data_IF_899225228480
#
_entry.id   IF_899225228480
#
_cell.length_a   1.000
_cell.length_b   1.000
_cell.length_c   1.000
_cell.angle_alpha   90.00
_cell.angle_beta   90.00
_cell.angle_gamma   90.00
#
_symmetry.space_group_name_H-M   'P 1'
#
loop_
_entity.id
_entity.type
_entity.pdbx_description
1 polymer ?
#
# COMPACT_ATOMS: atom_id res chain seq x y z
N UNK A 1 4.68 -25.17 -9.44
CA UNK A 1 5.19 -23.34 -10.27
C UNK A 1 3.36 -22.83 -10.42
N UNK A 2 3.45 -21.43 -9.86
CA UNK A 2 2.20 -21.33 -10.03
C UNK A 2 1.66 -20.37 -11.08
N UNK A 3 0.15 -20.31 -11.88
CA UNK A 3 -0.42 -19.35 -12.46
C UNK A 3 0.13 -18.39 -12.99
N UNK A 4 0.44 -17.47 -14.31
CA UNK A 4 0.98 -16.30 -14.25
C UNK A 4 -0.11 -15.28 -13.43
N UNK A 5 -1.46 -15.62 -13.40
CA UNK A 5 -2.10 -14.47 -12.75
C UNK A 5 -1.37 -14.72 -10.89
N UNK A 6 -1.75 -15.94 -10.13
CA UNK A 6 -1.18 -16.29 -9.08
C UNK A 6 0.25 -15.13 -8.38
N UNK A 7 1.16 -15.59 -9.62
CA UNK A 7 2.91 -14.77 -9.31
C UNK A 7 2.58 -13.42 -9.40
N UNK A 8 1.53 -12.24 -10.04
CA UNK A 8 1.00 -11.45 -10.09
C UNK A 8 0.37 -10.98 -8.68
N UNK A 9 -0.61 -12.04 -8.36
CA UNK A 9 -1.55 -11.11 -7.06
C UNK A 9 -0.02 -11.45 -5.87
N UNK A 10 0.72 -12.82 -5.75
CA UNK A 10 1.18 -12.66 -4.80
C UNK A 10 1.94 -11.92 -4.53
N UNK A 11 3.38 -11.33 -6.04
CA UNK A 11 4.35 -10.48 -6.03
C UNK A 11 3.23 -8.99 -5.43
N UNK A 12 2.05 -8.24 -6.20
CA UNK A 12 1.14 -7.16 -5.58
C UNK A 12 1.20 -7.25 -3.70
N UNK A 13 0.67 -8.57 -3.43
CA UNK A 13 0.37 -8.94 -1.89
C UNK A 13 1.69 -8.39 -0.87
N UNK A 14 2.74 -9.28 -1.45
CA UNK A 14 4.03 -8.72 -1.25
C UNK A 14 4.49 -7.07 -1.04
N UNK A 15 4.17 -6.62 -2.14
CA UNK A 15 4.42 -4.89 -2.14
C UNK A 15 3.71 -4.44 -1.33
N UNK A 16 2.16 -4.65 -0.92
CA UNK A 16 1.09 -3.53 0.22
C UNK A 16 1.91 -3.95 1.60
N UNK A 17 2.36 -5.28 1.56
CA UNK A 17 2.80 -5.38 2.80
C UNK A 17 4.19 -4.64 3.05
N UNK A 18 4.98 -4.47 2.16
CA UNK A 18 6.27 -3.69 2.49
C UNK A 18 5.85 -2.08 2.47
N UNK A 19 4.98 -1.48 1.65
CA UNK A 19 4.76 0.13 1.75
C UNK A 19 4.04 0.26 3.04
N UNK A 20 3.33 -1.20 3.25
CA UNK A 20 2.98 -0.69 4.37
C UNK A 20 3.71 -0.69 6.46
N UNK A 21 4.42 -1.52 6.27
CA UNK A 21 5.59 -1.60 6.84
C UNK A 21 6.65 -0.68 6.87
N UNK A 22 7.00 -0.02 5.57
CA UNK A 22 7.53 1.43 5.16
C UNK A 22 7.14 2.78 5.70
N UNK A 23 5.47 2.71 5.49
CA UNK A 23 4.89 3.60 5.99
C UNK A 23 4.76 3.86 7.23
N UNK A 24 4.60 2.53 8.37
CA UNK A 24 4.52 2.88 9.52
C UNK A 24 6.17 3.07 10.45
N UNK A 25 7.10 2.69 9.68
CA UNK A 25 8.70 2.83 10.02
C UNK A 25 9.05 4.80 9.63
N UNK A 26 7.99 5.26 8.63
CA UNK A 26 8.86 6.61 8.60
C UNK A 26 7.43 7.57 7.97
N UNK A 27 6.45 7.11 8.83
CA UNK A 27 5.23 8.19 9.18
C UNK A 27 4.90 8.16 10.54
N UNK A 28 5.26 9.29 11.56
CA UNK A 28 5.01 9.09 13.14
C UNK A 28 3.55 8.64 13.18
N UNK A 29 2.99 7.80 14.21
CA UNK A 29 1.86 8.10 14.55
C UNK A 29 0.67 7.73 13.33
N UNK A 30 1.57 6.83 12.53
CA UNK A 30 1.03 6.29 11.55
C UNK A 30 0.79 4.67 12.06
N UNK A 31 -0.37 4.28 12.14
CA UNK A 31 -0.38 3.11 12.52
C UNK A 31 -1.39 2.19 11.59
N UNK A 32 -1.12 0.55 10.85
CA UNK A 32 -2.02 0.16 10.06
C UNK A 32 -2.83 -0.59 11.16
N UNK A 33 -4.68 -0.76 10.38
CA UNK A 33 -4.63 -1.24 11.63
C UNK A 33 -5.78 -2.51 11.01
N UNK A 34 -6.36 -2.13 9.99
CA UNK A 34 -7.12 -3.60 8.76
C UNK A 34 -6.26 -3.43 7.34
N UNK A 35 -6.09 -5.10 6.98
CA UNK A 35 -5.78 -4.64 5.64
C UNK A 35 -7.00 -5.66 4.94
N UNK A 36 -7.17 -5.50 3.49
CA UNK A 36 -8.35 -6.17 2.64
C UNK A 36 -8.24 -7.48 3.02
N UNK A 37 -6.97 -8.37 2.85
CA UNK A 37 -6.73 -10.08 2.91
C UNK A 37 -7.01 -10.15 4.06
N UNK A 38 -7.12 -9.69 5.34
CA UNK A 38 -7.77 -10.10 6.91
C UNK A 38 -8.81 -10.02 7.25
N UNK A 39 -9.35 -8.42 6.92
CA UNK A 39 -10.31 -8.03 6.99
C UNK A 39 -11.53 -7.16 5.77
N UNK A 40 -11.73 -7.42 4.87
CA UNK A 40 -12.19 -7.29 3.56
C UNK A 40 -13.28 -5.92 3.63
N UNK A 41 -14.40 -6.38 4.71
CA UNK A 41 -15.24 -5.83 5.05
C UNK A 41 -15.30 -4.14 5.54
N UNK A 42 -13.67 -4.23 6.49
CA UNK A 42 -13.47 -3.26 7.05
C UNK A 42 -12.85 -2.13 6.10
N UNK A 43 -12.69 -2.72 4.84
CA UNK A 43 -11.71 -1.64 3.65
C UNK A 43 -12.91 -1.83 2.63
N UNK A 44 -13.99 -2.16 2.42
CA UNK A 44 -15.17 -2.20 1.27
C UNK A 44 -16.36 -1.50 1.79
N UNK A 45 -16.95 -0.95 0.62
CA UNK A 45 -17.72 0.39 0.44
C UNK A 45 -18.23 -0.06 -1.06
N UNK A 46 -19.15 0.46 -1.18
CA UNK A 46 -20.24 0.44 -2.35
C UNK A 46 -20.10 1.60 -3.38
N UNK A 47 -20.07 1.45 -4.33
CA UNK A 47 -19.79 2.86 -5.32
C UNK A 47 -21.43 3.19 -5.44
N UNK A 48 -21.79 4.54 -6.33
CA UNK A 48 -22.62 4.58 -6.79
C UNK A 48 -23.24 4.11 -7.89
N UNK A 49 -22.35 3.33 -8.40
CA UNK A 49 -22.78 2.63 -9.67
C UNK A 49 -23.14 1.35 -9.47
N UNK A 50 -23.23 0.72 -8.55
CA UNK A 50 -23.47 -0.32 -7.76
C UNK A 50 -22.38 -1.35 -7.57
N UNK A 51 -21.30 -1.10 -7.97
CA UNK A 51 -20.40 -1.85 -7.81
C UNK A 51 -19.61 -1.64 -6.45
N UNK A 52 -18.88 -3.05 -6.08
CA UNK A 52 -18.05 -2.48 -4.58
C UNK A 52 -16.90 -2.82 -5.10
N UNK A 53 -15.90 -2.11 -4.21
CA UNK A 53 -14.22 -1.61 -4.47
C UNK A 53 -13.84 -1.80 -2.42
N UNK A 54 -12.82 -1.62 -2.64
CA UNK A 54 -12.09 -2.18 -1.50
C UNK A 54 -10.66 -1.00 -1.68
N UNK A 55 -10.16 -0.77 -0.38
CA UNK A 55 -8.79 -0.03 -0.05
C UNK A 55 -8.17 -1.33 0.12
N UNK A 56 -6.53 -1.45 -0.20
CA UNK A 56 -5.85 -2.49 0.25
C UNK A 56 -5.67 -2.13 1.77
N UNK A 57 -5.38 -1.04 2.39
CA UNK A 57 -5.69 -0.76 4.04
C UNK A 57 -6.35 0.58 4.43
N UNK A 58 -6.82 0.07 5.99
CA UNK A 58 -7.31 1.34 6.02
C UNK A 58 -6.90 0.94 7.92
N UNK A 59 -5.74 2.58 7.77
CA UNK A 59 -5.03 2.20 9.17
C UNK A 59 -5.52 3.94 9.84
N UNK A 60 -4.43 4.25 10.74
CA UNK A 60 -5.14 5.35 11.99
C UNK A 60 -3.75 6.25 12.19
N UNK A 61 -4.00 7.82 11.54
CA UNK A 61 -3.08 8.73 11.97
C UNK A 61 -3.26 9.21 13.03
N UNK A 62 -2.56 9.03 14.48
CA UNK A 62 -2.84 9.24 15.79
C UNK A 62 -2.00 10.31 16.33
N UNK A 63 -2.03 11.77 15.76
CA UNK A 63 -1.07 12.40 16.01
C UNK A 63 -1.92 13.26 17.50
N UNK A 64 -1.19 13.53 18.47
CA UNK A 64 -1.68 14.10 19.57
C UNK A 64 -3.29 14.97 19.36
N UNK A 65 -2.96 15.95 18.78
CA UNK A 65 -3.94 16.90 17.87
C UNK A 65 -5.11 16.50 17.34
N UNK A 66 -4.91 15.37 16.11
CA UNK A 66 -6.16 14.73 15.57
C UNK A 66 -5.59 13.30 15.05
N UNK A 67 -7.03 12.59 15.35
CA UNK A 67 -7.07 11.23 15.23
C UNK A 67 -8.05 11.24 13.61
N UNK A 68 -7.29 10.77 12.66
CA UNK A 68 -7.95 10.36 11.43
C UNK A 68 -7.73 9.58 11.02
N UNK A 69 -8.79 8.54 10.11
CA UNK A 69 -8.44 7.22 9.47
C UNK A 69 -7.58 7.42 8.28
N UNK A 70 -7.16 6.30 7.56
CA UNK A 70 -6.41 6.38 6.26
C UNK A 70 -6.54 5.37 5.92
N UNK A 71 -7.31 5.52 4.73
CA UNK A 71 -7.75 4.52 3.18
C UNK A 71 -6.68 4.55 2.09
N UNK A 72 -5.68 3.52 2.18
CA UNK A 72 -4.84 3.64 1.00
C UNK A 72 -4.73 2.03 0.35
N UNK A 73 -4.39 2.36 -1.00
CA UNK A 73 -4.18 1.60 -2.52
C UNK A 73 -2.45 2.17 -2.79
N UNK A 74 -2.52 0.61 -2.45
CA UNK A 74 -0.77 0.05 -2.75
C UNK A 74 -0.78 -0.52 -4.29
N UNK A 75 -0.08 -0.13 -5.13
CA UNK A 75 0.36 -0.70 -6.34
C UNK A 75 1.42 -0.64 -6.63
N UNK A 76 2.20 -1.96 -6.99
CA UNK A 76 3.63 -2.57 -6.86
C UNK A 76 3.43 -2.82 -8.26
N UNK A 77 4.66 -2.31 -9.15
CA UNK A 77 4.63 -2.76 -10.68
C UNK A 77 5.99 -2.31 -11.27
N UNK A 78 5.83 -3.06 -12.14
CA UNK A 78 7.35 -3.10 -12.87
C UNK A 78 7.74 -1.90 -13.64
N UNK A 79 6.54 -1.22 -14.01
CA UNK A 79 6.46 -0.46 -14.99
C UNK A 79 5.35 0.47 -14.92
N UNK A 80 5.36 1.85 -14.94
CA UNK A 80 4.41 2.65 -14.91
C UNK A 80 3.06 2.64 -16.12
N UNK A 81 3.18 1.38 -16.57
CA UNK A 81 2.18 1.92 -17.63
C UNK A 81 0.91 1.36 -16.82
N UNK A 82 -0.45 2.14 -17.25
CA UNK A 82 -1.25 2.00 -16.37
C UNK A 82 -1.74 2.03 -15.25
N UNK A 83 -0.33 2.74 -14.55
CA UNK A 83 -0.97 3.69 -13.55
C UNK A 83 -1.39 4.88 -12.91
N UNK A 84 -1.46 5.89 -13.83
CA UNK A 84 -2.22 7.06 -14.10
C UNK A 84 -4.34 6.24 -14.01
N UNK A 85 -4.53 5.56 -14.73
CA UNK A 85 -5.88 5.20 -14.73
C UNK A 85 -5.95 4.22 -13.25
N UNK A 86 -5.11 3.36 -12.94
CA UNK A 86 -5.63 3.34 -11.35
C UNK A 86 -5.70 4.81 -10.34
N UNK A 87 -4.83 5.24 -10.26
CA UNK A 87 -4.71 6.35 -9.78
C UNK A 87 -6.24 7.29 -9.77
N UNK A 88 -7.06 6.96 -10.98
CA UNK A 88 -8.42 7.94 -11.26
C UNK A 88 -8.98 7.18 -10.61
N UNK A 89 -8.97 5.65 -10.89
CA UNK A 89 -9.97 4.85 -10.35
C UNK A 89 -10.13 5.07 -8.60
N UNK A 90 -8.45 5.12 -8.20
CA UNK A 90 -8.88 5.52 -6.80
C UNK A 90 -8.88 6.82 -6.14
N UNK A 91 -8.76 7.79 -7.01
CA UNK A 91 -9.60 9.11 -6.73
C UNK A 91 -11.34 8.83 -6.61
N UNK A 92 -11.76 8.37 -7.80
CA UNK A 92 -13.12 7.98 -7.62
C UNK A 92 -13.77 7.15 -6.38
N UNK A 93 -12.44 6.11 -5.82
CA UNK A 93 -13.20 5.92 -4.58
C UNK A 93 -12.99 6.79 -3.33
N UNK A 94 -11.89 7.16 -3.40
CA UNK A 94 -11.61 8.66 -2.27
C UNK A 94 -12.69 9.48 -2.58
N UNK A 95 -13.47 9.97 -3.55
CA UNK A 95 -14.61 11.13 -3.37
C UNK A 95 -15.75 10.37 -2.92
N UNK A 96 -16.04 8.77 -3.32
CA UNK A 96 -17.16 8.62 -2.74
C UNK A 96 -17.21 7.90 -1.72
N UNK A 97 -16.20 7.18 -0.75
CA UNK A 97 -16.07 7.06 0.50
C UNK A 97 -16.05 8.62 1.06
N UNK A 98 -15.14 9.98 0.48
CA UNK A 98 -15.44 10.77 1.57
C UNK A 98 -16.87 11.47 1.66
N UNK A 99 -17.97 11.58 0.45
CA UNK A 99 -19.14 12.10 0.49
C UNK A 99 -20.17 11.17 0.79
N UNK A 100 -20.22 10.16 0.69
CA UNK A 100 -21.73 9.21 0.78
C UNK A 100 -21.33 8.71 2.32
N UNK A 101 -20.16 8.45 2.75
CA UNK A 101 -19.92 7.63 4.11
C UNK A 101 -19.20 8.46 5.31
N UNK A 102 -19.89 9.55 5.01
CA UNK A 102 -19.40 10.92 5.84
C UNK A 102 -18.04 11.07 6.25
N UNK A 103 -17.08 10.60 5.84
CA UNK A 103 -15.77 10.71 5.71
C UNK A 103 -15.04 12.17 4.91
N UNK A 104 -15.89 12.80 5.33
CA UNK A 104 -15.39 14.31 4.19
C UNK A 104 -14.78 15.22 5.15
N UNK A 105 -14.23 14.96 6.49
CA UNK A 105 -13.72 16.25 7.04
C UNK A 105 -12.61 15.94 7.63
N UNK A 106 -12.42 14.41 8.00
CA UNK A 106 -10.93 14.03 8.85
C UNK A 106 -9.79 13.26 7.98
N UNK A 107 -10.73 12.24 7.10
CA UNK A 107 -9.52 10.78 6.71
C UNK A 107 -8.86 11.68 5.83
N UNK A 108 -7.87 10.85 5.85
CA UNK A 108 -6.47 10.40 4.49
C UNK A 108 -6.93 9.80 3.24
N UNK A 109 -6.30 9.65 2.10
CA UNK A 109 -6.90 8.82 1.06
C UNK A 109 -5.30 8.55 0.74
N UNK A 110 -4.64 7.82 0.77
CA UNK A 110 -2.92 7.29 0.07
C UNK A 110 -2.30 6.14 -1.08
N UNK A 111 -2.41 6.99 -2.08
CA UNK A 111 -1.86 6.25 -3.04
C UNK A 111 -0.18 6.14 -2.87
N UNK A 112 0.22 4.60 -2.94
CA UNK A 112 1.23 3.91 -2.67
C UNK A 112 1.75 3.54 -4.02
N UNK A 113 3.13 3.94 -4.29
CA UNK A 113 3.96 3.34 -5.54
C UNK A 113 5.44 2.76 -5.46
N UNK A 114 5.49 1.86 -6.42
CA UNK A 114 7.25 1.90 -6.16
C UNK A 114 7.55 2.63 -7.48
N UNK A 115 7.23 3.39 -8.46
CA UNK A 115 7.50 3.65 -9.91
C UNK A 115 6.60 4.98 -9.73
N UNK A 116 7.44 5.92 -10.60
CA UNK A 116 7.05 7.36 -10.74
C UNK A 116 6.28 7.29 -11.78
N UNK A 117 4.87 7.69 -11.91
CA UNK A 117 3.97 8.26 -13.17
C UNK A 117 4.29 9.57 -13.56
N UNK A 118 4.07 9.62 -15.18
CA UNK A 118 3.97 10.76 -15.66
C UNK A 118 3.72 12.01 -15.80
N UNK A 119 2.78 12.37 -14.59
CA UNK A 119 2.29 12.99 -14.51
C UNK A 119 2.26 14.24 -13.36
N UNK A 120 3.47 13.36 -12.88
CA UNK A 120 3.83 13.76 -11.29
C UNK A 120 4.82 15.14 -11.02
N UNK A 121 5.60 15.26 -12.81
CA UNK A 121 6.32 16.43 -12.98
C UNK A 121 5.55 17.74 -12.48
N UNK A 122 5.96 18.65 -11.84
CA UNK A 122 5.13 19.62 -11.29
C UNK A 122 3.80 19.73 -10.26
N UNK A 123 4.18 18.68 -9.38
CA UNK A 123 2.61 18.63 -8.65
C UNK A 123 1.34 18.74 -9.14
N UNK A 124 1.15 18.05 -10.49
CA UNK A 124 -0.12 17.92 -11.08
C UNK A 124 -1.15 17.30 -10.50
N UNK A 125 -0.37 16.27 -10.27
CA UNK A 125 -1.97 14.86 -10.13
C UNK A 125 -2.74 15.18 -8.23
N UNK A 126 -2.24 16.32 -8.06
CA UNK A 126 -2.74 16.67 -6.49
C UNK A 126 -3.90 18.26 -6.22
N UNK A 127 -3.56 18.77 -7.71
CA UNK A 127 -4.26 19.70 -7.81
C UNK A 127 -5.58 19.30 -7.87
N UNK A 128 -6.28 20.59 -7.63
CA UNK A 128 -8.16 20.53 -7.66
C UNK A 128 -8.59 20.46 -9.24
N UNK A 129 -7.88 21.17 -10.38
CA UNK A 129 -8.11 20.57 -11.53
C UNK A 129 -7.92 19.50 -12.08
N UNK A 130 -6.95 18.35 -11.55
CA UNK A 130 -6.46 17.41 -12.26
C UNK A 130 -7.35 16.45 -11.30
N UNK A 131 -7.73 16.66 -9.83
CA UNK A 131 -8.85 15.63 -9.45
C UNK A 131 -10.11 16.16 -10.23
N UNK A 132 -10.37 17.21 -10.27
CA UNK A 132 -12.01 16.96 -10.61
C UNK A 132 -12.60 16.90 -12.04
N UNK A 133 -10.88 16.96 -13.10
CA UNK A 133 -10.85 16.27 -14.27
C UNK A 133 -10.98 14.35 -14.71
N UNK A 134 -10.24 13.98 -13.75
CA UNK A 134 -9.99 13.15 -13.59
C UNK A 134 -11.65 12.03 -13.01
N UNK A 135 -12.21 12.76 -11.93
CA UNK A 135 -13.37 12.45 -11.79
C UNK A 135 -14.61 12.99 -12.52
N UNK A 136 -14.58 13.83 -13.13
CA UNK A 136 -15.45 14.00 -14.73
C UNK A 136 -15.00 13.02 -15.55
N UNK A 137 -14.36 11.97 -15.81
CA UNK A 137 -13.83 11.36 -17.11
C UNK A 137 -14.65 9.97 -17.05
N UNK A 138 -15.65 10.74 -18.26
CA UNK A 138 -16.78 9.89 -18.43
C UNK A 138 -15.82 8.57 -19.08
N UNK A 139 -14.72 8.60 -19.89
CA UNK A 139 -14.13 7.51 -20.48
C UNK A 139 -13.51 6.82 -19.75
N UNK A 140 -13.11 6.84 -18.60
CA UNK A 140 -12.65 6.20 -17.89
C UNK A 140 -13.68 5.12 -17.18
N UNK A 141 -13.73 4.14 -17.52
CA UNK A 141 -14.66 2.39 -17.27
C UNK A 141 -14.73 2.71 -15.53
N UNK A 142 -13.49 2.05 -15.27
CA UNK A 142 -13.38 1.94 -13.78
C UNK A 142 -14.21 3.53 -12.75
N UNK A 143 -13.26 4.64 -13.48
CA UNK A 143 -14.38 6.06 -12.67
C UNK A 143 -15.61 6.00 -12.66
N UNK A 144 -16.30 5.72 -13.81
CA UNK A 144 -17.62 5.20 -13.76
C UNK A 144 -18.47 4.36 -13.18
N UNK A 145 -17.89 3.50 -13.20
CA UNK A 145 -18.36 1.91 -12.53
C UNK A 145 -18.58 2.47 -11.19
N UNK A 146 -17.37 3.72 -10.09
CA UNK A 146 -17.71 3.90 -9.08
C UNK A 146 -18.49 5.13 -8.71
N UNK A 147 -18.78 6.35 -9.58
CA UNK A 147 -19.63 6.77 -9.67
C UNK A 147 -20.74 7.22 -9.86
N UNK A 148 -20.76 6.29 -10.97
CA UNK A 148 -22.20 6.13 -11.37
C UNK A 148 -21.96 7.13 -12.07
N UNK A 149 -23.54 7.87 -12.93
CA UNK A 149 -23.75 9.29 -13.43
C UNK A 149 -24.05 10.13 -12.55
N UNK A 150 -24.12 10.23 -11.38
CA UNK A 150 -23.99 11.53 -9.90
C UNK A 150 -22.63 12.24 -10.36
N UNK A 151 -23.55 13.81 -10.26
CA UNK A 151 -22.97 14.39 -10.28
C UNK A 151 -21.41 14.68 -8.91
N UNK A 152 -20.27 15.57 -9.52
CA UNK A 152 -19.55 15.79 -8.74
C UNK A 152 -19.41 17.42 -8.16
N UNK A 153 -19.57 17.23 -6.94
CA UNK A 153 -19.25 18.78 -6.10
C UNK A 153 -17.70 19.30 -6.28
N UNK A 154 -17.82 20.34 -6.82
CA UNK A 154 -16.72 21.00 -6.40
C UNK A 154 -16.07 21.33 -4.58
N UNK A 155 -17.08 21.70 -4.16
CA UNK A 155 -16.83 21.89 -2.56
C UNK A 155 -16.32 20.66 -1.79
N UNK A 156 -16.48 19.31 -2.20
CA UNK A 156 -16.20 18.23 -1.68
C UNK A 156 -14.27 18.11 -2.66
N UNK A 157 -14.50 18.23 -3.54
CA UNK A 157 -13.03 17.94 -4.92
C UNK A 157 -12.25 18.79 -3.83
N UNK A 158 -12.49 20.18 -3.03
CA UNK A 158 -11.34 21.09 -2.57
C UNK A 158 -11.02 20.41 -1.63
N UNK A 159 -11.91 19.98 -0.91
CA UNK A 159 -11.77 19.19 0.49
C UNK A 159 -10.72 17.53 0.33
N UNK A 160 -11.06 17.13 -0.72
CA UNK A 160 -10.48 15.98 -0.63
C UNK A 160 -9.08 16.40 -1.21
N UNK A 161 -8.55 17.53 -1.99
CA UNK A 161 -7.04 17.45 -2.51
C UNK A 161 -6.55 17.79 -1.31
N UNK A 162 -7.26 18.54 0.07
CA UNK A 162 -6.15 18.42 0.84
C UNK A 162 -5.96 17.08 1.79
N UNK A 163 -6.55 16.20 1.29
CA UNK A 163 -6.31 14.57 2.32
C UNK A 163 -5.91 13.89 1.29
N UNK A 164 -5.09 14.42 0.31
CA UNK A 164 -4.46 13.32 -0.68
C UNK A 164 -3.14 13.11 -0.50
N UNK A 165 -2.34 11.77 -0.12
CA UNK A 165 -1.23 11.58 -0.24
C UNK A 165 -0.85 10.82 -1.47
N UNK A 166 0.36 10.98 -1.83
CA UNK A 166 0.74 9.98 -3.51
C UNK A 166 2.11 10.10 -2.06
N UNK A 167 2.56 8.24 -2.67
CA UNK A 167 3.90 8.26 -2.04
C UNK A 167 4.52 6.97 -3.06
N UNK A 168 6.01 7.35 -3.50
CA UNK A 168 6.94 6.86 -4.22
C UNK A 168 7.61 6.03 -3.41
N UNK A 169 7.47 5.04 -2.97
CA UNK A 169 8.53 4.23 -2.38
C UNK A 169 9.04 3.09 -3.76
N UNK A 170 9.88 3.76 -3.84
CA UNK A 170 11.19 2.86 -4.87
C UNK A 170 11.71 1.91 -4.09
N UNK A 171 12.40 1.14 -5.21
CA UNK A 171 12.95 -0.37 -4.57
C UNK A 171 14.21 0.17 -3.81
N UNK A 172 14.72 1.21 -4.21
CA UNK A 172 16.32 1.86 -3.70
C UNK A 172 15.67 2.36 -1.94
N UNK A 173 14.31 3.22 -2.18
CA UNK A 173 14.64 3.69 -1.03
C UNK A 173 14.19 2.63 0.00
N UNK A 174 13.38 1.30 -0.37
CA UNK A 174 13.26 0.49 0.26
C UNK A 174 14.41 -0.82 0.82
N UNK A 175 15.37 -0.82 -0.08
CA UNK A 175 16.49 -1.13 0.35
C UNK A 175 17.12 -0.89 1.47
N UNK A 176 16.64 0.78 1.65
CA UNK A 176 17.90 1.18 2.62
C UNK A 176 17.21 1.66 4.32
N UNK A 177 15.87 1.22 3.86
CA UNK A 177 14.79 1.46 4.95
C UNK A 177 14.59 0.34 5.86
N UNK A 178 14.77 0.28 6.89
CA UNK A 178 14.36 -0.78 8.01
C UNK A 178 12.97 -0.86 8.14
N UNK A 179 12.36 -1.55 7.34
CA UNK A 179 10.62 -1.82 7.38
C UNK A 179 10.58 -2.45 9.11
N UNK A 180 9.72 -1.69 9.94
CA UNK A 180 8.50 -1.92 11.26
C UNK A 180 7.41 -3.41 10.69
N UNK A 181 7.60 -4.39 11.15
CA UNK A 181 6.86 -5.26 10.71
C UNK A 181 5.90 -5.68 11.88
N UNK A 182 4.86 -5.45 12.25
CA UNK A 182 3.93 -6.64 13.18
C UNK A 182 3.55 -7.95 12.79
N UNK A 183 4.13 -8.88 13.86
CA UNK A 183 4.09 -10.48 13.96
C UNK A 183 2.69 -10.84 13.99
N UNK A 184 1.98 -11.26 12.85
CA UNK A 184 0.63 -11.77 12.95
C UNK A 184 0.23 -12.83 14.09
N UNK A 185 -0.24 -13.36 14.33
CA UNK A 185 -0.64 -15.11 15.04
C UNK A 185 0.06 -16.09 14.36
N UNK A 186 0.94 -16.61 14.90
CA UNK A 186 1.13 -18.02 13.99
C UNK A 186 2.36 -17.41 13.31
N UNK A 187 2.73 -16.86 12.75
CA UNK A 187 4.26 -16.18 12.14
C UNK A 187 5.27 -16.70 13.02
N UNK A 188 6.16 -16.96 11.98
CA UNK A 188 7.55 -17.51 12.19
C UNK A 188 8.67 -15.92 11.30
N UNK A 189 9.36 -15.94 11.92
CA UNK A 189 10.15 -15.27 10.89
C UNK A 189 10.73 -15.48 9.12
N UNK A 190 10.64 -16.88 8.88
CA UNK A 190 10.97 -17.56 8.28
C UNK A 190 9.30 -17.28 7.17
N UNK A 191 7.96 -17.64 7.79
CA UNK A 191 7.40 -17.05 6.99
C UNK A 191 6.81 -15.50 7.06
N UNK A 192 7.08 -14.67 7.54
CA UNK A 192 7.45 -13.53 7.33
C UNK A 192 8.40 -12.85 6.20
N UNK A 193 9.54 -13.49 6.15
CA UNK A 193 10.08 -12.89 5.00
C UNK A 193 9.94 -13.81 3.80
N UNK A 194 9.50 -15.07 4.33
CA UNK A 194 8.54 -15.67 2.67
C UNK A 194 7.63 -14.90 2.01
N UNK A 195 6.45 -14.41 3.07
CA UNK A 195 5.38 -13.47 2.73
C UNK A 195 6.17 -12.09 1.92
N UNK A 196 7.01 -11.35 2.52
CA UNK A 196 7.72 -9.98 1.88
C UNK A 196 8.44 -10.28 0.66
N UNK A 197 8.96 -11.83 0.66
CA UNK A 197 9.66 -11.54 -1.25
C UNK A 197 8.67 -12.92 -2.13
N UNK A 198 6.92 -12.63 -1.76
CA UNK A 198 6.38 -13.16 -2.98
C UNK A 198 6.48 -14.66 -3.04
N UNK A 199 6.63 -15.35 -1.67
CA UNK A 199 7.06 -16.98 -1.58
C UNK A 199 8.11 -17.29 -1.83
N UNK A 200 9.03 -16.93 -2.62
CA UNK A 200 10.42 -17.12 -2.55
C UNK A 200 11.43 -17.17 -1.49
N UNK A 201 12.16 -17.93 -1.32
CA UNK A 201 12.82 -17.99 -0.18
C UNK A 201 14.36 -17.17 -0.60
N UNK A 202 15.11 -16.35 -0.14
CA UNK A 202 16.81 -15.66 -1.07
C UNK A 202 17.57 -16.81 -0.42
N UNK A 203 18.47 -16.89 -1.40
CA UNK A 203 19.56 -18.04 -0.79
C UNK A 203 20.20 -17.49 -0.04
N UNK A 204 20.71 -18.47 0.62
CA UNK A 204 21.17 -18.13 2.05
C UNK A 204 20.48 -17.72 3.40
N UNK A 205 18.76 -17.81 2.90
CA UNK A 205 18.12 -16.98 3.63
C UNK A 205 18.08 -18.13 5.58
N UNK A 206 18.64 -18.59 5.81
CA UNK A 206 18.77 -19.10 6.73
C UNK A 206 19.65 -18.23 7.84
N UNK A 207 20.63 -18.09 7.15
CA UNK A 207 21.31 -16.98 7.82
C UNK A 207 21.41 -15.55 7.99
N UNK A 208 20.67 -14.94 6.99
CA UNK A 208 19.88 -14.04 7.31
C UNK A 208 18.40 -13.59 8.26
N UNK A 209 17.60 -14.75 8.35
CA UNK A 209 16.98 -15.17 9.28
C UNK A 209 17.74 -14.89 10.82
N UNK A 210 18.54 -15.94 11.41
CA UNK A 210 19.51 -15.76 12.12
C UNK A 210 19.77 -14.57 12.41
N UNK A 211 20.21 -13.64 11.49
CA UNK A 211 21.08 -12.31 11.56
C UNK A 211 19.76 -11.55 12.19
N UNK A 212 18.60 -11.28 11.49
CA UNK A 212 17.62 -10.65 11.86
C UNK A 212 16.90 -10.83 13.09
N UNK A 213 17.22 -12.03 13.53
CA UNK A 213 16.94 -12.83 15.03
C UNK A 213 17.64 -11.85 16.10
N UNK A 214 18.96 -11.73 15.56
CA UNK A 214 20.20 -11.35 16.67
C UNK A 214 19.93 -9.38 16.60
N UNK A 215 19.52 -9.07 15.32
CA UNK A 215 19.33 -7.80 15.52
C UNK A 215 17.57 -7.25 15.98
N UNK A 216 16.89 -8.04 16.91
CA UNK A 216 15.94 -7.70 16.93
C UNK A 216 15.48 -8.53 18.41
N UNK A 217 16.97 -9.21 18.88
CA UNK A 217 17.20 -9.92 20.37
C UNK A 217 16.18 -10.57 20.27
N UNK A 218 15.71 -11.72 19.24
CA UNK A 218 15.30 -12.78 19.22
C UNK A 218 15.72 -13.88 19.72
N UNK A 219 15.14 -14.80 20.65
CA UNK A 219 15.54 -15.81 20.73
C UNK A 219 16.10 -17.02 20.16
N UNK A 220 14.87 -17.07 18.77
CA UNK A 220 15.37 -17.51 17.70
C UNK A 220 14.66 -17.21 16.58
N UNK A 221 14.78 -17.92 15.27
CA UNK A 221 13.80 -17.26 13.96
C UNK A 221 12.65 -18.08 13.74
N UNK A 222 12.49 -18.83 15.10
CA UNK A 222 11.30 -19.49 15.25
C UNK A 222 10.43 -19.03 15.52
N UNK A 223 10.47 -18.59 16.81
CA UNK A 223 10.36 -17.67 17.90
C UNK A 223 10.10 -15.99 17.62
N UNK A 224 9.11 -15.77 17.40
CA UNK A 224 8.45 -14.41 17.14
C UNK A 224 6.89 -14.29 18.11
N UNK A 225 6.93 -13.27 18.37
CA UNK A 225 5.68 -13.23 19.63
C UNK A 225 4.72 -12.42 18.81
N UNK A 226 3.66 -12.94 18.91
CA UNK A 226 2.57 -12.38 17.99
C UNK A 226 2.49 -10.91 18.84
N UNK A 227 1.99 -9.64 17.76
CA UNK A 227 1.78 -8.40 18.26
C UNK A 227 3.00 -7.51 18.36
N UNK A 228 3.81 -8.29 18.43
CA UNK A 228 5.60 -7.43 18.37
C UNK A 228 5.94 -6.60 16.93
N UNK A 229 6.45 -5.62 17.14
CA UNK A 229 6.70 -5.19 15.88
C UNK A 229 9.04 -5.72 15.96
N UNK A 230 9.11 -5.71 15.12
CA UNK A 230 10.16 -6.41 14.33
C UNK A 230 10.94 -5.22 13.34
N UNK A 231 12.00 -4.99 13.29
CA UNK A 231 12.82 -4.44 12.03
C UNK A 231 13.44 -5.35 11.16
N UNK A 232 12.80 -5.09 9.69
CA UNK A 232 13.22 -5.86 8.87
C UNK A 232 14.20 -5.70 7.93
N UNK A 233 14.97 -5.79 7.18
CA UNK A 233 15.64 -5.22 5.79
C UNK A 233 15.01 -5.82 4.65
N UNK A 234 14.72 -5.14 3.89
CA UNK A 234 13.85 -5.06 2.46
C UNK A 234 15.12 -5.16 1.56
N UNK A 235 14.76 -6.90 0.90
CA UNK A 235 15.64 -7.38 -0.08
C UNK A 235 15.51 -6.71 -1.55
N UNK A 236 14.29 -6.37 -2.24
CA UNK A 236 13.80 -6.59 -3.64
C UNK A 236 12.74 -7.64 -3.80
N UNK A 237 11.72 -7.76 -4.48
CA UNK A 237 10.78 -8.48 -4.39
C UNK A 237 11.72 -9.53 -5.77
N UNK A 238 11.54 -10.51 -6.30
CA UNK A 238 12.29 -10.75 -7.15
C UNK A 238 10.98 -10.74 -8.48
N UNK A 239 10.68 -10.03 -9.29
CA UNK A 239 9.95 -10.28 -10.59
C UNK A 239 10.27 -10.71 -11.36
N UNK A 240 11.20 -11.08 -11.67
CA UNK A 240 11.67 -12.38 -12.91
C UNK A 240 12.01 -13.79 -12.78
N UNK A 241 11.82 -14.21 -11.69
CA UNK A 241 12.61 -16.01 -11.36
C UNK A 241 14.15 -15.78 -11.59
N UNK A 242 14.61 -14.48 -11.20
CA UNK A 242 15.85 -14.71 -10.85
C UNK A 242 16.34 -14.86 -9.48
N UNK A 243 17.38 -15.73 -9.31
CA UNK A 243 18.62 -16.27 -8.20
C UNK A 243 18.95 -14.62 -7.56
N UNK A 244 18.31 -14.03 -6.13
CA UNK A 244 18.99 -12.93 -5.82
C UNK A 244 20.42 -12.76 -6.20
N UNK A 245 20.57 -11.60 -7.10
CA UNK A 245 22.10 -10.66 -7.34
C UNK A 245 22.85 -11.23 -5.98
N UNK A 246 24.21 -11.95 -5.90
CA UNK A 246 24.94 -12.28 -4.42
C UNK A 246 24.85 -10.64 -3.95
N UNK A 247 23.83 -10.34 -2.74
CA UNK A 247 24.28 -9.23 -1.99
C UNK A 247 25.75 -8.85 -1.63
N UNK A 248 26.26 -7.63 -1.72
CA UNK A 248 27.54 -7.55 -1.62
C UNK A 248 27.33 -7.40 -0.24
N UNK A 249 28.78 -7.57 0.02
CA UNK A 249 28.83 -7.92 1.57
C UNK A 249 28.55 -6.70 2.37
N UNK A 250 27.79 -6.06 3.59
CA UNK A 250 27.42 -4.93 3.62
C UNK A 250 28.24 -5.22 5.35
#
# INVERSE_FOLDING_TARGET
>A
VGTPGEVIQTIGEAYQRVFIAALESNIPYFENIFDVHTEPDKTSFAGRGGTRYSFDFCGVYNHPWRRAEVFGECKGYSRAGGLLGEYRAFLARAYVTSTDYGRHAKDYFWFITNVPFACMEGGGIRTYTFVRDALNDRGNTEVRKILGDGHVDDNFVRGLVGRLGVFILTDSFLMNTKLSYRVSSGETLWSILKKLHAGRAPTGFRGIAERIASENRLRSADHVLSGSRIKLPWFGINKRGYEPEEFGEF
#
